data_IF_902185093927
#
_entry.id   IF_902185093927
#
_cell.length_a   1.000
_cell.length_b   1.000
_cell.length_c   1.000
_cell.angle_alpha   90.00
_cell.angle_beta   90.00
_cell.angle_gamma   90.00
#
_symmetry.space_group_name_H-M   'P 1'
#
loop_
_entity.id
_entity.type
_entity.pdbx_description
1 polymer ?
#
# COMPACT_ATOMS: atom_id res chain seq x y z
N UNK A 1 -31.00 -7.30 4.29
CA UNK A 1 -29.52 -7.25 4.18
C UNK A 1 -28.94 -5.86 3.76
N UNK A 2 -27.78 -5.54 3.27
CA UNK A 2 -27.08 -4.25 2.37
C UNK A 2 -27.59 -3.93 1.35
N UNK A 3 -28.06 -2.72 0.55
CA UNK A 3 -28.79 -2.59 -0.66
C UNK A 3 -27.72 -2.64 -1.31
N UNK A 4 -27.95 -3.33 -2.85
CA UNK A 4 -26.76 -3.30 -4.08
C UNK A 4 -26.85 -1.68 -4.80
N UNK A 5 -25.94 -1.07 -4.90
CA UNK A 5 -25.79 -0.02 -5.91
C UNK A 5 -24.85 -0.48 -7.08
N UNK A 6 -25.85 0.27 -8.07
CA UNK A 6 -25.84 -0.30 -9.10
C UNK A 6 -24.06 0.70 -9.64
N UNK A 7 -22.97 -0.16 -10.17
CA UNK A 7 -21.62 1.24 -10.73
C UNK A 7 -21.59 0.96 -12.01
N UNK A 8 -21.90 0.34 -12.78
CA UNK A 8 -22.25 0.40 -14.23
C UNK A 8 -23.48 -0.02 -14.53
N UNK A 9 -24.49 0.73 -15.55
CA UNK A 9 -25.70 0.13 -15.95
C UNK A 9 -25.55 -0.70 -17.19
N UNK A 10 -26.38 -1.84 -17.05
CA UNK A 10 -26.17 -2.56 -17.82
C UNK A 10 -26.24 -1.95 -19.26
N UNK A 11 -24.50 -2.39 -20.13
CA UNK A 11 -23.44 -2.10 -21.27
C UNK A 11 -23.64 -3.31 -22.10
N UNK A 12 -23.58 -2.73 -23.34
CA UNK A 12 -23.59 -4.04 -24.34
C UNK A 12 -22.06 -3.93 -24.64
N UNK A 13 -21.98 -5.15 -24.65
CA UNK A 13 -19.89 -5.51 -24.50
C UNK A 13 -19.65 -6.29 -26.10
N UNK A 14 -18.72 -6.19 -26.89
CA UNK A 14 -18.02 -6.53 -28.12
C UNK A 14 -17.63 -8.14 -27.70
N UNK A 15 -17.50 -9.27 -28.37
CA UNK A 15 -16.53 -10.17 -28.06
C UNK A 15 -15.20 -10.20 -28.48
N UNK A 16 -14.52 -11.13 -27.85
CA UNK A 16 -13.10 -11.07 -27.91
C UNK A 16 -12.33 -9.59 -27.52
N UNK A 17 -12.82 -8.91 -27.01
CA UNK A 17 -12.31 -7.56 -26.57
C UNK A 17 -12.57 -7.01 -25.26
N UNK A 18 -11.53 -6.03 -24.83
CA UNK A 18 -11.44 -6.07 -23.36
C UNK A 18 -11.94 -4.99 -23.45
N UNK A 19 -12.94 -4.44 -22.59
CA UNK A 19 -14.22 -3.54 -22.07
C UNK A 19 -13.64 -2.39 -20.79
N UNK A 20 -13.16 -1.13 -20.91
CA UNK A 20 -13.11 -0.55 -19.55
C UNK A 20 -14.36 0.05 -19.57
N UNK A 21 -14.93 0.32 -18.18
CA UNK A 21 -15.45 1.09 -17.83
C UNK A 21 -15.31 1.82 -16.40
N UNK A 22 -15.51 3.40 -16.76
CA UNK A 22 -15.21 4.47 -15.89
C UNK A 22 -15.99 4.13 -14.51
N UNK A 23 -16.24 3.86 -13.21
CA UNK A 23 -17.37 4.52 -12.24
C UNK A 23 -16.56 5.49 -11.30
N UNK A 24 -17.61 6.60 -11.69
CA UNK A 24 -17.61 7.64 -10.84
C UNK A 24 -18.09 7.58 -9.21
N UNK A 25 -17.31 7.99 -8.19
CA UNK A 25 -17.43 7.82 -6.82
C UNK A 25 -18.27 7.11 -6.04
N UNK A 26 -17.73 5.89 -6.08
CA UNK A 26 -18.53 4.85 -5.01
C UNK A 26 -17.90 5.35 -3.38
N UNK A 27 -19.29 5.08 -2.43
CA UNK A 27 -18.95 4.73 -0.81
C UNK A 27 -17.71 3.67 -1.38
N UNK A 28 -17.23 3.48 0.29
CA UNK A 28 -16.41 2.28 0.06
C UNK A 28 -17.19 0.85 0.14
N UNK A 29 -17.19 0.26 -0.85
CA UNK A 29 -17.37 -1.10 -1.21
C UNK A 29 -16.59 -2.36 -0.66
N UNK A 30 -17.18 -3.41 -0.48
CA UNK A 30 -16.75 -4.86 0.15
C UNK A 30 -16.80 -5.68 -0.58
N UNK A 31 -18.15 -5.75 -1.30
CA UNK A 31 -18.75 -6.94 -2.49
C UNK A 31 -19.24 -6.12 -3.64
N UNK A 32 -18.76 -6.71 -4.86
CA UNK A 32 -19.07 -6.97 -5.86
C UNK A 32 -19.85 -8.14 -6.41
N UNK A 33 -21.24 -7.63 -7.48
CA UNK A 33 -21.92 -8.38 -8.45
C UNK A 33 -21.58 -7.83 -10.09
N UNK A 34 -20.97 -9.12 -10.75
CA UNK A 34 -21.28 -9.26 -12.05
C UNK A 34 -22.81 -9.53 -12.48
N UNK A 35 -23.47 -8.89 -13.54
CA UNK A 35 -24.21 -9.67 -14.12
C UNK A 35 -24.38 -9.59 -15.51
N UNK A 36 -24.54 -10.95 -15.95
CA UNK A 36 -24.17 -11.25 -17.42
C UNK A 36 -25.90 -11.20 -18.16
N UNK A 37 -26.50 -10.82 -19.01
CA UNK A 37 -27.70 -11.05 -19.53
C UNK A 37 -27.57 -11.53 -21.46
N UNK A 38 -28.27 -12.26 -21.74
CA UNK A 38 -29.08 -13.06 -20.93
C UNK A 38 -28.24 -14.39 -20.74
N UNK A 39 -27.01 -14.56 -21.12
CA UNK A 39 -25.94 -15.55 -20.51
C UNK A 39 -23.98 -15.40 -21.89
N UNK A 40 -23.57 -16.54 -21.60
CA UNK A 40 -22.44 -16.16 -22.24
C UNK A 40 -21.50 -16.40 -21.33
N UNK A 41 -20.22 -16.02 -21.90
CA UNK A 41 -18.91 -16.29 -21.16
C UNK A 41 -18.24 -14.86 -21.04
N UNK A 42 -17.53 -14.73 -19.75
CA UNK A 42 -16.29 -13.58 -19.90
C UNK A 42 -14.98 -14.22 -19.27
N UNK A 43 -14.51 -14.31 -19.34
CA UNK A 43 -12.96 -14.51 -19.63
C UNK A 43 -11.98 -13.82 -18.32
N UNK A 44 -12.66 -12.70 -18.15
CA UNK A 44 -11.66 -12.02 -16.46
C UNK A 44 -12.76 -11.03 -16.35
N UNK A 45 -12.83 -10.82 -15.25
CA UNK A 45 -13.09 -9.51 -14.53
C UNK A 45 -12.39 -9.20 -13.98
N UNK A 46 -11.68 -7.47 -14.37
CA UNK A 46 -10.81 -6.99 -13.25
C UNK A 46 -11.36 -5.64 -12.76
N UNK A 47 -11.75 -5.31 -11.81
CA UNK A 47 -11.85 -4.15 -10.39
C UNK A 47 -10.72 -3.38 -10.14
N UNK A 48 -10.47 -2.07 -10.59
CA UNK A 48 -9.30 -1.27 -9.85
C UNK A 48 -9.83 -0.51 -8.96
N UNK A 49 -9.55 0.18 -8.03
CA UNK A 49 -9.79 0.89 -6.89
C UNK A 49 -8.36 1.17 -5.51
N UNK A 50 -8.85 2.01 -4.66
CA UNK A 50 -7.67 2.40 -4.02
C UNK A 50 -8.29 1.20 -2.24
N UNK A 51 -7.94 0.49 -2.30
CA UNK A 51 -7.55 -0.31 -0.83
C UNK A 51 -7.90 0.66 0.36
N UNK A 52 -9.09 0.45 1.03
CA UNK A 52 -8.84 1.40 2.63
C UNK A 52 -9.19 0.58 3.64
N UNK A 53 -8.06 0.42 5.01
CA UNK A 53 -7.65 -0.69 4.88
C UNK A 53 -8.77 -0.13 6.53
N UNK A 54 -9.24 -0.83 7.51
CA UNK A 54 -9.61 -0.55 8.62
C UNK A 54 -8.90 -0.01 9.52
N UNK A 55 -9.50 1.21 10.05
CA UNK A 55 -7.47 1.75 11.00
C UNK A 55 -7.79 1.16 12.31
N UNK A 56 -9.04 0.44 12.84
CA UNK A 56 -9.08 -0.03 14.05
C UNK A 56 -8.13 -1.19 13.99
N UNK A 57 -7.97 -1.78 12.99
CA UNK A 57 -7.47 -3.20 12.72
C UNK A 57 -5.80 -3.24 12.63
N UNK A 58 -5.39 -1.83 11.81
CA UNK A 58 -3.96 -1.64 11.46
C UNK A 58 -3.44 -1.25 12.91
N UNK A 59 -3.72 -0.20 13.51
CA UNK A 59 -3.76 0.63 15.19
C UNK A 59 -3.69 -1.34 16.09
N UNK A 60 -4.85 -2.27 16.23
CA UNK A 60 -4.86 -3.26 16.38
C UNK A 60 -3.35 -4.50 16.73
N UNK A 61 -2.53 -4.02 15.22
CA UNK A 61 -1.76 -4.65 14.76
C UNK A 61 -0.62 -3.98 15.21
N UNK A 62 -0.06 -2.72 15.50
CA UNK A 62 0.91 -2.05 15.89
C UNK A 62 1.89 -2.16 14.85
N UNK A 63 2.38 -3.37 14.73
CA UNK A 63 3.72 -3.24 13.65
C UNK A 63 2.98 -4.13 12.40
N UNK A 64 3.04 -3.66 11.10
CA UNK A 64 2.65 -4.54 9.94
C UNK A 64 3.20 -3.83 9.09
N UNK A 65 2.87 -4.89 7.90
CA UNK A 65 3.82 -4.51 6.66
C UNK A 65 2.93 -3.53 5.91
N UNK A 66 3.31 -2.54 6.11
CA UNK A 66 3.32 -1.04 5.46
C UNK A 66 2.87 -0.92 3.88
N UNK A 67 3.60 -1.99 3.30
CA UNK A 67 3.44 -2.02 2.08
C UNK A 67 2.31 -3.19 0.99
N UNK A 68 2.07 -4.09 2.06
CA UNK A 68 0.75 -4.69 1.88
C UNK A 68 -0.38 -4.31 0.87
N UNK A 69 -0.51 -4.95 -0.03
CA UNK A 69 -1.66 -4.16 -0.74
C UNK A 69 -3.17 -4.52 0.15
N UNK A 70 -3.35 -5.18 0.86
CA UNK A 70 -4.16 -5.51 1.78
C UNK A 70 -4.34 -4.48 3.11
N UNK A 71 -3.22 -4.00 3.44
CA UNK A 71 -3.09 -2.82 4.32
C UNK A 71 -3.02 -1.49 3.88
N UNK A 72 -3.57 -1.28 2.50
CA UNK A 72 -3.51 0.06 1.65
C UNK A 72 -2.52 0.83 0.88
N UNK A 73 -1.04 -0.29 0.98
CA UNK A 73 -0.01 -0.13 0.26
C UNK A 73 -0.47 0.06 -1.28
N UNK A 74 0.76 0.72 -2.24
CA UNK A 74 -0.24 0.89 -3.76
C UNK A 74 1.03 1.55 -4.63
N UNK A 75 1.32 0.76 -5.76
CA UNK A 75 2.25 1.26 -6.72
C UNK A 75 1.87 2.23 -7.35
N UNK A 76 2.59 3.24 -7.25
CA UNK A 76 2.51 4.74 -8.00
C UNK A 76 2.74 4.58 -9.79
N UNK A 77 4.32 4.19 -9.76
CA UNK A 77 4.80 3.89 -10.77
C UNK A 77 6.07 2.92 -11.00
N UNK A 78 6.34 2.71 -12.34
CA UNK A 78 7.57 1.22 -12.37
C UNK A 78 8.39 2.15 -13.68
N UNK A 79 9.91 1.89 -13.52
CA UNK A 79 10.38 2.31 -15.24
C UNK A 79 10.04 0.98 -16.07
N UNK A 80 9.58 -0.48 -15.90
CA UNK A 80 9.44 -1.72 -16.57
C UNK A 80 8.25 -2.28 -16.11
N UNK A 81 7.63 -2.62 -17.01
CA UNK A 81 6.03 -3.50 -17.04
C UNK A 81 6.07 -4.73 -17.88
N UNK A 82 7.00 -5.49 -18.39
CA UNK A 82 7.49 -6.22 -19.68
C UNK A 82 7.31 -7.49 -18.96
N UNK A 83 7.76 -8.11 -18.45
CA UNK A 83 7.51 -9.45 -18.14
C UNK A 83 6.42 -9.76 -16.71
N UNK A 84 6.25 -8.89 -16.00
CA UNK A 84 5.15 -9.29 -14.71
C UNK A 84 5.19 -7.95 -13.80
N UNK A 85 3.97 -7.62 -13.23
CA UNK A 85 3.90 -6.22 -12.57
C UNK A 85 3.90 -6.23 -11.66
N UNK A 86 4.25 -5.01 -11.51
CA UNK A 86 5.36 -4.38 -10.09
C UNK A 86 4.18 -4.16 -8.56
N UNK A 87 2.73 -4.37 -9.31
CA UNK A 87 2.13 -4.43 -8.10
C UNK A 87 2.25 -6.23 -7.29
N UNK A 88 2.70 -7.05 -7.78
CA UNK A 88 3.34 -8.38 -7.58
C UNK A 88 4.05 -8.20 -6.30
N UNK A 89 5.08 -7.25 -5.88
CA UNK A 89 5.58 -7.13 -4.70
C UNK A 89 4.57 -6.98 -3.47
N UNK A 90 3.97 -6.34 -3.90
CA UNK A 90 2.86 -6.37 -2.32
C UNK A 90 1.98 -7.20 -2.06
N UNK A 91 2.02 -8.75 -3.08
CA UNK A 91 0.75 -9.84 -2.70
C UNK A 91 1.40 -9.93 -1.36
N UNK A 92 0.52 -10.96 -0.41
CA UNK A 92 0.88 -11.69 0.33
C UNK A 92 1.72 -12.65 0.20
N UNK A 93 2.19 -13.98 1.32
CA UNK A 93 3.31 -14.58 1.07
C UNK A 93 4.17 -14.24 0.11
N UNK A 94 5.12 -15.47 0.36
CA UNK A 94 6.32 -15.17 -0.80
C UNK A 94 5.83 -16.44 -2.57
N UNK A 95 6.21 -15.74 -3.47
CA UNK A 95 6.00 -16.32 -4.73
C UNK A 95 6.35 -17.74 -4.55
N UNK A 96 5.93 -18.85 -5.34
CA UNK A 96 5.74 -20.13 -5.80
C UNK A 96 6.87 -20.19 -6.97
N UNK A 97 6.14 -19.03 -7.51
CA UNK A 97 6.97 -18.80 -9.30
C UNK A 97 7.29 -17.39 -9.51
N UNK A 98 8.37 -17.48 -10.74
CA UNK A 98 9.14 -16.11 -10.99
C UNK A 98 7.94 -15.14 -11.59
N UNK A 99 7.11 -15.29 -12.32
CA UNK A 99 5.64 -14.87 -13.26
C UNK A 99 4.82 -14.11 -11.73
N UNK A 100 5.42 -14.37 -10.58
CA UNK A 100 4.78 -14.02 -9.28
C UNK A 100 5.18 -13.06 -8.56
N UNK A 101 6.72 -12.38 -8.76
CA UNK A 101 7.19 -11.29 -8.45
C UNK A 101 6.93 -10.38 -9.90
N UNK A 102 8.27 -9.41 -9.61
CA UNK A 102 8.09 -8.10 -10.69
C UNK A 102 9.85 -8.20 -11.49
N UNK A 103 9.59 -8.38 -12.67
CA UNK A 103 10.52 -8.75 -14.07
C UNK A 103 10.72 -7.56 -14.80
N UNK A 104 11.99 -7.04 -14.92
CA UNK A 104 11.83 -6.08 -15.71
C UNK A 104 12.79 -6.62 -16.80
N UNK A 105 12.91 -6.21 -18.55
CA UNK A 105 14.26 -6.43 -19.39
C UNK A 105 15.63 -6.06 -18.86
N UNK A 106 16.34 -6.99 -19.44
CA UNK A 106 17.64 -6.61 -19.44
C UNK A 106 17.87 -5.25 -20.37
N UNK A 107 18.80 -4.72 -19.38
CA UNK A 107 19.16 -3.08 -19.64
C UNK A 107 20.82 -3.22 -19.80
N UNK A 108 21.45 -2.13 -20.68
CA UNK A 108 22.02 -2.02 -21.49
C UNK A 108 22.79 -0.79 -21.67
N UNK A 109 22.06 0.23 -21.30
CA UNK A 109 22.18 1.66 -21.31
C UNK A 109 22.73 2.35 -19.70
N UNK A 110 23.08 1.71 -18.86
CA UNK A 110 23.88 2.60 -17.47
C UNK A 110 22.78 3.10 -16.89
N UNK A 111 21.60 2.91 -16.66
CA UNK A 111 20.60 2.99 -16.02
C UNK A 111 19.94 2.11 -14.63
N UNK A 112 19.04 1.99 -13.90
CA UNK A 112 18.60 1.14 -13.66
C UNK A 112 17.30 1.07 -12.91
N UNK A 113 16.51 -0.28 -13.05
CA UNK A 113 15.38 -0.11 -12.78
C UNK A 113 14.29 0.14 -11.12
N UNK A 114 13.27 0.67 -11.35
CA UNK A 114 12.55 1.48 -9.98
C UNK A 114 10.50 0.82 -9.71
N UNK A 115 10.59 1.21 -8.91
CA UNK A 115 9.05 1.26 -8.40
C UNK A 115 9.20 2.44 -7.40
N UNK A 116 8.14 2.98 -7.58
CA UNK A 116 7.59 3.88 -6.58
C UNK A 116 6.23 3.51 -6.12
N UNK A 117 6.06 3.64 -4.48
CA UNK A 117 4.84 3.23 -3.66
C UNK A 117 4.26 4.61 -2.87
N UNK A 118 3.11 4.51 -2.74
CA UNK A 118 2.74 4.97 -1.84
C UNK A 118 2.23 4.57 -0.24
N UNK A 119 2.30 4.71 0.76
CA UNK A 119 1.99 4.34 2.21
C UNK A 119 0.45 4.16 2.21
N UNK A 120 -0.95 3.28 3.38
CA UNK A 120 -1.97 3.72 3.26
C UNK A 120 -2.07 4.95 4.34
N UNK A 121 -1.22 5.67 4.52
CA UNK A 121 -0.92 6.61 5.59
C UNK A 121 0.51 7.37 5.91
N UNK A 122 0.94 8.18 6.30
CA UNK A 122 1.95 8.64 6.78
C UNK A 122 2.58 7.58 7.74
N UNK A 123 3.74 7.10 7.59
CA UNK A 123 4.18 5.75 8.41
C UNK A 123 5.98 6.05 8.75
N UNK A 124 5.76 5.57 10.45
CA UNK A 124 7.64 5.35 10.24
C UNK A 124 7.77 3.82 10.20
N UNK A 125 9.07 3.64 9.20
CA UNK A 125 9.71 2.58 8.82
C UNK A 125 10.95 2.46 9.66
N UNK A 126 10.30 0.69 10.59
CA UNK A 126 11.24 0.07 11.67
C UNK A 126 12.52 -0.96 10.71
N UNK A 127 11.45 -1.54 9.80
CA UNK A 127 12.39 -2.98 8.97
C UNK A 127 11.66 -2.89 7.49
N UNK A 128 12.51 -3.10 6.78
CA UNK A 128 13.10 -3.88 5.19
C UNK A 128 13.16 -4.98 5.37
N UNK A 129 12.46 -5.85 4.52
CA UNK A 129 12.76 -7.09 3.27
C UNK A 129 12.68 -6.88 2.26
N UNK A 130 13.50 -7.06 1.45
CA UNK A 130 13.88 -6.99 0.05
C UNK A 130 13.76 -8.53 -0.33
N UNK A 131 13.10 -9.44 -1.24
CA UNK A 131 12.98 -10.73 -1.22
C UNK A 131 13.60 -10.99 -2.94
N UNK A 132 14.42 -11.58 -2.96
CA UNK A 132 14.79 -11.79 -4.54
C UNK A 132 14.43 -13.56 -4.86
N UNK A 133 13.38 -14.26 -3.89
CA UNK A 133 12.99 -15.67 -4.13
C UNK A 133 12.67 -15.73 -5.55
N UNK A 134 13.11 -17.31 -6.13
CA UNK A 134 12.66 -17.88 -7.32
C UNK A 134 13.60 -16.80 -8.07
N UNK A 135 14.47 -15.96 -8.44
CA UNK A 135 15.35 -15.08 -9.14
C UNK A 135 16.80 -15.46 -9.11
N UNK A 136 16.78 -16.49 -9.42
CA UNK A 136 18.62 -17.68 -9.64
C UNK A 136 19.47 -16.59 -10.70
N UNK A 137 18.76 -16.54 -11.75
CA UNK A 137 19.80 -16.15 -12.23
C UNK A 137 19.79 -14.55 -13.12
N UNK A 138 18.51 -14.10 -12.68
CA UNK A 138 18.08 -12.85 -13.04
C UNK A 138 18.01 -11.91 -11.91
N UNK A 139 18.36 -11.97 -10.54
CA UNK A 139 17.96 -11.36 -9.31
C UNK A 139 19.09 -10.13 -9.68
N UNK A 140 18.72 -9.22 -9.58
CA UNK A 140 19.54 -7.74 -9.48
C UNK A 140 20.70 -7.56 -8.61
N UNK A 141 21.75 -7.70 -9.13
CA UNK A 141 22.65 -7.36 -8.28
C UNK A 141 22.67 -6.27 -6.99
N UNK A 142 21.99 -5.08 -6.96
CA UNK A 142 22.11 -4.50 -5.63
C UNK A 142 20.67 -3.55 -5.93
N UNK A 143 20.22 -3.37 -4.37
CA UNK A 143 19.18 -2.63 -4.68
C UNK A 143 19.34 -1.32 -3.68
N UNK A 144 18.55 -0.44 -3.78
CA UNK A 144 18.35 0.78 -3.11
C UNK A 144 17.66 1.20 -2.66
N UNK A 145 16.77 1.54 -1.52
CA UNK A 145 15.75 2.30 -0.97
C UNK A 145 15.55 3.90 -0.57
N UNK A 146 14.63 4.46 -1.11
CA UNK A 146 14.66 5.93 -0.76
C UNK A 146 12.92 6.04 -0.11
N UNK A 147 13.04 6.86 0.91
CA UNK A 147 11.77 7.55 1.28
C UNK A 147 11.54 8.44 1.09
N UNK A 148 9.94 9.28 1.23
CA UNK A 148 9.72 10.40 0.91
C UNK A 148 8.35 10.87 2.35
N UNK A 149 8.51 11.93 2.49
CA UNK A 149 7.50 12.15 3.29
C UNK A 149 7.19 13.46 2.66
N UNK A 150 6.03 13.66 2.49
CA UNK A 150 5.11 14.46 1.68
C UNK A 150 4.63 15.92 3.03
N UNK A 151 5.23 14.95 4.13
CA UNK A 151 4.97 16.56 5.56
C UNK A 151 5.88 17.24 5.42
N UNK A 152 7.11 17.00 4.86
CA UNK A 152 8.41 17.69 5.20
C UNK A 152 8.57 18.82 4.21
N UNK A 153 8.46 20.31 5.17
CA UNK A 153 8.54 21.42 4.23
C UNK A 153 8.59 22.07 3.30
N UNK A 154 9.82 21.34 2.42
CA UNK A 154 10.14 21.50 1.10
C UNK A 154 10.33 20.04 0.65
N UNK A 155 9.30 19.11 0.34
CA UNK A 155 9.31 18.25 0.02
C UNK A 155 9.39 17.68 -1.39
N UNK A 156 8.46 18.58 -2.31
CA UNK A 156 8.48 18.73 -3.86
C UNK A 156 7.25 17.87 -4.09
N UNK A 157 7.69 17.34 -5.34
CA UNK A 157 6.80 16.43 -6.07
C UNK A 157 7.16 15.27 -6.14
N UNK A 158 6.78 13.98 -5.20
CA UNK A 158 6.97 12.60 -5.47
C UNK A 158 7.35 12.05 -6.63
N UNK A 159 6.52 12.75 -7.99
CA UNK A 159 6.48 12.15 -9.09
C UNK A 159 8.12 12.42 -9.75
N UNK A 160 9.02 13.93 -9.12
CA UNK A 160 10.49 13.80 -9.68
C UNK A 160 11.62 13.16 -8.44
N UNK A 161 12.37 12.25 -9.36
CA UNK A 161 13.03 11.84 -8.15
C UNK A 161 14.39 12.61 -7.89
N UNK A 162 14.05 14.09 -7.96
CA UNK A 162 15.48 14.64 -7.56
C UNK A 162 14.53 15.86 -7.04
N UNK A 163 13.25 15.53 -6.20
CA UNK A 163 12.78 16.19 -5.14
C UNK A 163 13.64 16.38 -4.04
N UNK A 164 13.61 17.67 -3.15
CA UNK A 164 14.69 17.34 -1.99
C UNK A 164 13.75 16.32 -1.06
N UNK A 165 12.60 15.84 -0.94
CA UNK A 165 11.80 15.19 -0.21
C UNK A 165 12.80 13.90 0.17
N UNK A 166 12.58 13.37 -1.09
CA UNK A 166 13.65 11.72 -1.11
C UNK A 166 14.91 11.91 -0.37
N UNK A 167 15.01 10.88 0.71
CA UNK A 167 16.07 10.01 1.26
C UNK A 167 16.42 9.29 0.56
N UNK A 168 17.80 8.68 0.97
CA UNK A 168 18.12 7.41 1.09
C UNK A 168 18.06 6.82 2.33
N UNK A 169 17.47 5.80 2.59
CA UNK A 169 16.85 5.22 3.91
C UNK A 169 17.85 3.16 3.88
N UNK A 170 17.84 3.16 2.96
CA UNK A 170 19.36 1.89 2.54
C UNK A 170 19.99 2.05 1.28
N UNK A 171 20.98 2.54 1.59
CA UNK A 171 22.04 2.55 0.35
C UNK A 171 22.31 1.44 -0.05
N UNK A 172 22.70 1.43 -1.69
CA UNK A 172 22.84 1.01 -2.50
C UNK A 172 23.50 -0.41 -1.85
N UNK A 173 22.78 -2.18 -1.62
CA UNK A 173 23.19 -3.13 -0.59
C UNK A 173 22.92 -4.11 -2.09
N UNK A 174 24.42 -4.89 -1.64
CA UNK A 174 24.06 -6.21 -2.79
C UNK A 174 23.33 -7.04 -1.92
N UNK A 175 22.25 -7.55 -3.27
CA UNK A 175 21.61 -9.03 -3.02
C UNK A 175 22.45 -10.05 -3.80
N UNK A 176 21.79 -11.26 -3.33
CA UNK A 176 22.00 -12.16 -3.70
C UNK A 176 20.34 -13.09 -4.34
N UNK A 177 21.12 -14.12 -5.26
CA UNK A 177 19.89 -14.93 -5.68
C UNK A 177 18.82 -15.56 -4.54
N UNK A 178 17.71 -15.40 -5.06
CA UNK A 178 16.80 -16.62 -4.53
C UNK A 178 17.20 -16.49 -2.81
N UNK A 179 16.98 -14.72 -2.50
CA UNK A 179 17.11 -14.53 -0.84
C UNK A 179 16.35 -13.72 -0.44
N UNK A 180 15.92 -13.57 0.93
CA UNK A 180 15.97 -12.44 1.69
C UNK A 180 16.52 -11.69 2.37
N UNK A 181 16.42 -10.47 1.85
CA UNK A 181 17.12 -9.27 2.99
C UNK A 181 16.75 -9.09 3.96
N UNK A 182 17.00 -9.09 4.92
CA UNK A 182 16.54 -8.51 6.60
C UNK A 182 17.40 -7.01 6.17
N UNK A 183 17.26 -5.92 5.94
CA UNK A 183 18.00 -4.90 6.24
C UNK A 183 17.02 -3.87 7.45
N UNK A 184 17.49 -3.06 7.98
CA UNK A 184 17.53 -1.77 9.30
C UNK A 184 17.44 -0.86 8.84
N UNK A 185 16.68 0.38 8.77
CA UNK A 185 16.80 1.84 8.09
C UNK A 185 18.12 2.25 9.40
N UNK A 186 18.70 2.80 8.48
CA UNK A 186 19.93 3.26 9.47
C UNK A 186 20.99 2.63 9.87
N UNK A 187 20.84 1.32 9.64
CA UNK A 187 21.68 0.17 9.81
C UNK A 187 22.43 -0.54 11.13
N UNK A 188 21.55 0.22 12.22
CA UNK A 188 21.69 -1.13 13.53
C UNK A 188 20.54 -0.72 14.07
N UNK A 189 19.96 -1.25 14.92
CA UNK A 189 19.28 -1.43 15.94
C UNK A 189 18.96 -0.11 16.95
N UNK A 190 18.03 0.57 17.11
CA UNK A 190 18.18 1.51 17.93
C UNK A 190 18.23 2.84 17.08
N UNK A 191 18.30 2.61 16.15
CA UNK A 191 18.27 4.06 15.13
C UNK A 191 17.10 4.76 14.60
N UNK A 192 17.31 5.83 14.58
CA UNK A 192 15.94 6.51 14.35
C UNK A 192 14.80 6.24 12.85
N UNK A 193 14.01 5.08 12.87
CA UNK A 193 12.93 4.96 12.07
C UNK A 193 12.49 6.08 11.35
N UNK A 194 12.75 5.97 9.63
CA UNK A 194 12.06 7.54 9.06
C UNK A 194 10.69 7.21 8.71
N UNK A 195 10.18 8.46 8.68
CA UNK A 195 8.47 8.64 8.58
C UNK A 195 8.75 8.76 7.01
N UNK A 196 7.48 8.55 6.38
CA UNK A 196 7.59 7.89 4.94
C UNK A 196 5.62 8.46 4.50
N UNK A 197 5.66 8.98 3.52
CA UNK A 197 4.28 8.75 2.62
C UNK A 197 4.82 7.82 1.29
N UNK A 198 5.53 7.86 0.95
CA UNK A 198 5.44 7.15 -0.34
C UNK A 198 7.58 6.85 -0.13
N UNK A 199 7.68 5.86 -0.82
CA UNK A 199 9.33 5.09 -0.87
C UNK A 199 9.00 4.58 -2.39
N UNK A 200 10.85 4.89 -2.24
CA UNK A 200 11.14 4.15 -4.11
C UNK A 200 12.58 3.37 -4.15
N UNK A 201 12.02 2.10 -4.59
CA UNK A 201 13.01 0.87 -4.41
C UNK A 201 14.05 1.04 -5.95
N UNK A 202 14.64 1.30 -5.81
CA UNK A 202 15.58 1.15 -7.15
C UNK A 202 16.68 -0.28 -6.98
N UNK A 203 16.80 -1.22 -8.61
CA UNK A 203 17.23 -2.04 -8.48
C UNK A 203 18.14 -2.19 -9.95
N UNK A 204 19.61 -2.66 -9.48
CA UNK A 204 20.78 -1.96 -10.50
C UNK A 204 21.02 -3.07 -10.95
N UNK A 205 21.43 -3.23 -12.35
CA UNK A 205 20.41 -1.94 -13.09
C UNK A 205 19.20 -2.66 -13.57
N UNK A 206 19.11 -4.51 -13.42
CA UNK A 206 17.72 -4.89 -13.88
C UNK A 206 17.64 -5.83 -12.88
N UNK A 207 16.20 -7.14 -13.31
CA UNK A 207 16.05 -7.96 -13.01
C UNK A 207 15.11 -7.94 -12.22
N UNK A 208 14.99 -9.42 -10.92
CA UNK A 208 13.36 -9.87 -10.75
C UNK A 208 13.10 -9.45 -9.02
N UNK A 209 12.47 -8.73 -8.81
CA UNK A 209 12.43 -8.73 -7.35
C UNK A 209 11.12 -9.13 -7.06
N UNK A 210 10.88 -10.42 -6.29
CA UNK A 210 9.56 -11.21 -5.38
C UNK A 210 8.89 -10.19 -4.44
N UNK A 211 9.32 -9.69 -3.58
CA UNK A 211 8.63 -8.84 -2.45
C UNK A 211 9.43 -7.98 -2.05
N UNK A 212 9.06 -6.92 -1.53
CA UNK A 212 9.15 -5.95 -0.72
C UNK A 212 8.37 -5.53 0.38
N UNK A 213 8.68 -5.51 1.38
CA UNK A 213 8.31 -5.53 3.13
C UNK A 213 8.60 -4.53 3.64
N UNK A 214 7.72 -3.58 4.60
CA UNK A 214 8.03 -2.38 5.29
C UNK A 214 7.43 -2.50 6.29
N UNK A 215 7.85 -2.94 7.06
CA UNK A 215 7.39 -3.22 8.77
C UNK A 215 7.56 -2.40 9.29
N UNK A 216 6.16 -1.49 9.86
CA UNK A 216 6.43 -0.28 10.60
C UNK A 216 4.82 -0.12 11.30
N UNK A 217 4.95 1.19 11.82
CA UNK A 217 3.19 1.79 12.15
C UNK A 217 2.85 3.00 11.36
N UNK A 218 1.81 3.09 11.56
CA UNK A 218 1.40 4.76 11.48
C UNK A 218 1.84 5.57 12.41
N UNK A 219 2.18 7.07 12.28
CA UNK A 219 2.38 8.11 12.74
C UNK A 219 1.00 8.28 13.49
N UNK A 220 1.31 9.79 14.10
CA UNK A 220 -0.31 10.07 15.08
C UNK A 220 -1.10 10.97 14.03
N UNK A 221 -0.59 11.25 13.06
CA UNK A 221 -1.10 12.03 12.08
C UNK A 221 -1.78 11.22 11.14
N UNK A 222 -0.87 10.32 11.03
CA UNK A 222 -1.30 9.41 9.66
C UNK A 222 -2.46 8.34 9.74
N UNK A 223 -2.35 7.79 11.28
CA UNK A 223 -3.39 7.06 11.77
C UNK A 223 -4.76 8.27 11.83
N UNK A 224 -4.88 9.32 12.24
CA UNK A 224 -6.09 10.40 11.91
C UNK A 224 -6.50 10.52 10.66
N UNK A 225 -5.68 10.86 9.56
CA UNK A 225 -5.63 11.26 8.07
C UNK A 225 -6.54 9.59 7.78
N UNK A 226 -6.15 8.60 8.13
CA UNK A 226 -6.58 6.91 7.74
C UNK A 226 -7.81 6.84 8.35
N UNK A 227 -8.29 7.67 9.74
CA UNK A 227 -9.34 7.37 10.00
C UNK A 227 -10.47 8.01 9.52
N UNK A 228 -10.47 9.59 9.30
CA UNK A 228 -10.86 10.24 8.54
C UNK A 228 -11.77 9.97 7.49
N UNK A 229 -10.26 9.54 6.76
CA UNK A 229 -10.73 8.81 4.73
C UNK A 229 -11.67 7.80 5.02
N UNK A 230 -11.72 6.84 6.27
CA UNK A 230 -12.28 5.68 6.36
C UNK A 230 -13.88 6.01 6.89
N UNK A 231 -13.63 7.43 8.14
CA UNK A 231 -15.37 7.74 8.45
C UNK A 231 -16.17 8.14 7.13
N UNK A 232 -15.29 9.14 6.13
CA UNK A 232 -15.66 9.62 5.21
C UNK A 232 -15.94 8.49 3.83
N UNK A 233 -15.58 7.52 3.31
CA UNK A 233 -16.29 6.41 2.74
C UNK A 233 -17.11 6.02 3.66
N UNK A 234 -17.38 5.53 4.54
CA UNK A 234 -18.82 4.83 5.06
C UNK A 234 -19.76 5.42 4.79
N UNK A 235 -21.03 4.03 4.36
CA UNK A 235 -22.17 5.20 4.09
C UNK A 235 -22.77 5.51 4.84
N UNK A 236 -23.82 6.61 4.89
CA UNK A 236 -24.17 7.58 5.89
C UNK A 236 -25.23 6.99 7.00
N UNK A 237 -25.58 5.99 6.43
CA UNK A 237 -26.08 5.13 7.89
C UNK A 237 -25.12 4.78 8.84
N UNK A 238 -24.68 4.14 8.19
CA UNK A 238 -23.33 3.78 9.37
C UNK A 238 -22.43 5.12 10.14
N UNK A 239 -22.23 6.43 9.35
CA UNK A 239 -21.60 7.54 9.84
C UNK A 239 -22.42 7.78 11.33
N UNK A 240 -23.95 7.78 11.17
CA UNK A 240 -24.78 8.50 12.28
C UNK A 240 -24.56 7.35 13.28
N UNK A 241 -24.04 5.93 13.51
CA UNK A 241 -24.03 5.15 14.76
C UNK A 241 -22.75 5.17 15.51
N UNK A 242 -21.90 5.92 14.80
CA UNK A 242 -20.33 6.32 15.78
C UNK A 242 -20.09 7.50 16.05
N UNK A 243 -21.08 8.22 15.80
CA UNK A 243 -21.18 9.64 15.98
C UNK A 243 -21.55 9.83 17.75
N UNK A 244 -22.01 9.00 18.36
CA UNK A 244 -21.96 9.00 19.90
C UNK A 244 -21.07 8.50 20.55
N UNK A 245 -20.04 9.21 20.67
CA UNK A 245 -19.13 9.15 21.76
C UNK A 245 -19.52 8.63 23.17
N UNK A 246 -19.14 7.71 23.99
CA UNK A 246 -19.68 7.83 25.37
C UNK A 246 -19.23 9.30 25.77
N UNK A 247 -20.88 9.94 26.30
CA UNK A 247 -21.35 10.95 27.33
C UNK A 247 -20.04 10.97 28.05
N UNK A 248 -19.75 12.00 28.75
CA UNK A 248 -18.71 12.24 30.32
C UNK A 248 -19.80 11.27 31.09
N UNK A 249 -19.09 10.33 32.31
CA UNK A 249 -19.61 9.57 33.03
C UNK A 249 -20.11 10.95 34.17
N UNK A 250 -21.29 10.88 34.15
CA UNK A 250 -22.01 11.72 35.35
C UNK A 250 -20.94 10.72 36.44
N UNK A 251 -20.47 10.96 37.08
CA UNK A 251 -20.41 10.76 38.10
C UNK A 251 -21.49 10.93 39.75
N UNK A 252 -21.68 10.05 40.24
CA UNK A 252 -23.27 10.12 41.31
C UNK A 252 -22.19 9.74 42.46
N UNK A 253 -22.03 10.65 43.18
CA UNK A 253 -21.36 10.31 44.40
C UNK A 253 -20.08 11.72 45.17
N UNK A 254 -21.46 12.66 45.64
CA UNK A 254 -20.62 13.19 45.78
C UNK A 254 -21.71 14.39 47.45
N UNK A 255 -21.97 13.61 48.11
CA UNK A 255 -22.96 13.92 49.39
C UNK A 255 -22.41 15.16 50.31
N UNK A 256 -22.56 16.15 50.68
CA UNK A 256 -21.97 17.27 51.25
C UNK A 256 -21.56 16.67 52.58
N UNK A 257 -20.02 17.13 53.53
CA UNK A 257 -20.42 16.55 54.65
C UNK A 257 -21.01 16.91 55.83
N UNK A 258 -21.22 16.50 56.95
CA UNK A 258 -22.13 16.93 58.18
C UNK A 258 -21.13 17.26 59.17
N UNK A 259 -20.90 18.11 59.33
CA UNK A 259 -20.36 18.80 60.54
C UNK A 259 -21.00 18.69 61.73
N UNK A 260 -20.31 18.33 62.89
CA UNK A 260 -20.18 17.65 63.91
C UNK A 260 -22.07 18.38 64.96
#
# INVERSE_FOLDING_TARGET
GAPWTELVPRTRIGGHAAHGFPVTASPRLTHLRLRQYPDGGIARLRVHGDPLPDPVWLAALGTFDLLAAEHGGRVEDASDRFYSPPGHTLLPGRPDRMDQGWETRRRRDGGHDWIRYALPARARIRAVEIDTGRYRGNAPGWARLHTFDAAAPDAGDPADPAAPGWRETIPATRLEPDTVHRLLPGGAPGGEAPTATRVRVEILPDGGLARLRLYGSLTEDGAADLVERFRAALPRTARAVRGAGPGPARNPGGGPPREP
#
